data_IF_766410553388
#
_entry.id   IF_766410553388
#
_cell.length_a   1.000
_cell.length_b   1.000
_cell.length_c   1.000
_cell.angle_alpha   90.00
_cell.angle_beta   90.00
_cell.angle_gamma   90.00
#
_symmetry.space_group_name_H-M   'P 1'
#
loop_
_entity.id
_entity.type
_entity.pdbx_description
1 polymer ?
#
# COMPACT_ATOMS: atom_id res chain seq x y z
N UNK A 1 25.48 -74.95 -8.36
CA UNK A 1 25.73 -74.68 -6.94
C UNK A 1 25.68 -73.20 -6.54
N UNK A 2 24.79 -72.99 -5.69
CA UNK A 2 24.98 -71.68 -4.68
C UNK A 2 24.72 -70.39 -5.06
N UNK A 3 23.22 -69.85 -4.87
CA UNK A 3 22.58 -69.52 -4.15
C UNK A 3 22.65 -68.50 -2.97
N UNK A 4 21.89 -67.50 -3.01
CA UNK A 4 21.44 -66.44 -2.36
C UNK A 4 22.54 -65.69 -1.35
N UNK A 5 22.21 -64.25 -1.39
CA UNK A 5 22.19 -62.84 -0.44
C UNK A 5 22.06 -62.18 -1.05
N UNK A 6 20.61 -61.70 -0.80
CA UNK A 6 20.09 -60.40 -0.26
C UNK A 6 21.00 -59.46 -0.04
N UNK A 7 20.50 -58.30 -0.25
CA UNK A 7 20.96 -56.73 -0.31
C UNK A 7 19.43 -55.79 -0.37
N UNK A 8 18.76 -55.54 1.01
CA UNK A 8 17.40 -54.74 0.45
C UNK A 8 18.16 -53.41 0.75
N UNK A 9 18.30 -52.57 0.20
CA UNK A 9 18.86 -51.21 -0.02
C UNK A 9 17.28 -50.17 0.38
N UNK A 10 17.02 -50.17 1.60
CA UNK A 10 15.89 -48.95 1.82
C UNK A 10 16.49 -47.60 1.34
N UNK A 11 14.75 -47.98 0.31
CA UNK A 11 14.61 -46.22 -0.42
C UNK A 11 14.52 -45.71 0.70
N UNK A 12 14.88 -44.89 1.34
CA UNK A 12 14.49 -43.50 2.13
C UNK A 12 13.92 -42.38 1.61
N UNK A 13 12.09 -42.39 1.43
CA UNK A 13 11.49 -41.57 0.94
C UNK A 13 11.50 -40.12 2.24
N UNK A 14 12.26 -39.92 2.12
CA UNK A 14 12.22 -38.04 2.63
C UNK A 14 11.03 -37.74 1.81
N UNK A 15 10.18 -37.88 2.93
CA UNK A 15 8.56 -37.56 2.53
C UNK A 15 8.98 -36.00 3.10
N UNK A 16 9.64 -34.90 2.22
CA UNK A 16 9.25 -33.34 2.83
C UNK A 16 7.76 -33.68 2.88
N UNK A 17 7.18 -33.48 4.27
CA UNK A 17 6.18 -33.34 5.19
C UNK A 17 6.05 -31.40 4.52
N UNK A 18 5.50 -31.43 3.54
CA UNK A 18 4.65 -29.95 3.13
C UNK A 18 4.27 -29.84 4.55
N UNK A 19 5.12 -28.23 5.11
CA UNK A 19 4.34 -27.70 6.12
C UNK A 19 3.55 -26.84 5.49
N UNK A 20 2.30 -27.53 4.51
CA UNK A 20 1.45 -26.22 3.68
C UNK A 20 0.58 -25.20 5.04
N UNK A 21 1.16 -24.44 5.45
CA UNK A 21 0.19 -23.57 6.66
C UNK A 21 -0.38 -22.81 5.68
N UNK A 22 -1.05 -23.01 4.90
CA UNK A 22 -2.20 -22.51 4.00
C UNK A 22 -3.10 -21.40 5.41
N UNK A 23 -3.41 -22.03 6.37
CA UNK A 23 -3.68 -20.94 7.12
C UNK A 23 -3.20 -19.46 7.15
N UNK A 24 -2.21 -19.08 6.58
CA UNK A 24 -1.65 -17.78 6.08
C UNK A 24 -2.19 -17.28 4.96
N UNK A 25 -2.26 -17.99 3.28
CA UNK A 25 -3.14 -17.48 2.60
C UNK A 25 -4.48 -17.21 2.75
N UNK A 26 -5.33 -18.04 3.40
CA UNK A 26 -6.71 -17.96 3.71
C UNK A 26 -6.71 -16.82 4.84
N UNK A 27 -5.67 -16.30 5.39
CA UNK A 27 -6.22 -15.26 6.72
C UNK A 27 -5.77 -13.75 5.85
N UNK A 28 -5.18 -14.14 4.84
CA UNK A 28 -4.51 -12.94 3.84
C UNK A 28 -5.61 -12.94 3.09
N UNK A 29 -6.45 -12.91 2.19
CA UNK A 29 -7.29 -13.19 1.79
C UNK A 29 -8.75 -12.76 2.41
N UNK A 30 -9.13 -13.11 3.31
CA UNK A 30 -10.11 -12.50 4.64
C UNK A 30 -9.59 -11.31 5.27
N UNK A 31 -8.10 -11.13 5.39
CA UNK A 31 -7.29 -9.69 5.67
C UNK A 31 -8.23 -8.39 4.59
N UNK A 32 -7.74 -9.06 3.26
CA UNK A 32 -8.00 -8.26 2.29
C UNK A 32 -9.60 -8.11 1.67
N UNK A 33 -10.42 -9.13 1.75
CA UNK A 33 -11.82 -9.11 1.63
C UNK A 33 -12.55 -8.26 2.54
N UNK A 34 -11.78 -8.04 4.05
CA UNK A 34 -12.62 -7.15 5.20
C UNK A 34 -11.93 -6.16 4.99
N UNK A 35 -10.89 -5.61 4.23
CA UNK A 35 -10.05 -4.09 3.70
C UNK A 35 -11.10 -3.82 2.89
N UNK A 36 -11.30 -4.38 1.60
CA UNK A 36 -12.17 -3.96 0.72
C UNK A 36 -13.50 -3.66 1.04
N UNK A 37 -14.01 -4.21 1.57
CA UNK A 37 -15.53 -4.58 2.18
C UNK A 37 -15.44 -2.99 3.33
N UNK A 38 -14.39 -2.51 3.90
CA UNK A 38 -14.56 -1.86 4.82
C UNK A 38 -14.56 -0.39 4.10
N UNK A 39 -13.91 -0.02 3.37
CA UNK A 39 -13.60 0.85 2.50
C UNK A 39 -14.67 1.16 1.59
N UNK A 40 -15.20 -0.08 1.05
CA UNK A 40 -16.76 0.17 0.34
C UNK A 40 -17.79 0.34 1.09
N UNK A 41 -18.05 0.52 2.58
CA UNK A 41 -19.10 0.35 3.53
C UNK A 41 -18.72 1.79 4.19
N UNK A 42 -17.72 2.67 3.99
CA UNK A 42 -17.28 3.60 4.52
C UNK A 42 -18.33 4.77 3.89
N UNK A 43 -19.25 5.46 4.33
CA UNK A 43 -20.16 6.52 4.08
C UNK A 43 -19.16 7.52 3.23
N UNK A 44 -20.44 8.40 2.01
CA UNK A 44 -19.61 8.77 1.17
C UNK A 44 -19.60 10.52 1.97
N UNK A 45 -20.03 10.58 3.06
CA UNK A 45 -20.10 11.70 3.93
C UNK A 45 -18.94 12.27 4.10
N UNK A 46 -17.74 11.10 4.21
CA UNK A 46 -16.16 11.74 4.31
C UNK A 46 -15.34 12.06 2.78
N UNK A 47 -16.17 11.92 2.23
CA UNK A 47 -15.52 13.27 1.13
C UNK A 47 -14.38 12.44 0.03
N UNK A 48 -14.52 12.94 -0.85
CA UNK A 48 -13.19 12.16 -2.02
C UNK A 48 -11.71 12.78 -1.05
N UNK A 49 -10.64 11.02 -1.18
CA UNK A 49 -9.45 11.71 -0.46
C UNK A 49 -8.83 12.67 -1.48
N UNK A 50 -7.83 13.33 -0.48
CA UNK A 50 -6.85 14.28 -1.72
C UNK A 50 -5.53 13.97 -1.07
N UNK A 51 -4.60 13.67 -2.34
CA UNK A 51 -3.13 13.68 -1.66
C UNK A 51 -2.05 14.50 -1.58
N UNK A 52 -1.96 15.16 -0.85
CA UNK A 52 -0.50 16.60 -0.48
C UNK A 52 0.70 16.01 -1.58
N UNK A 53 1.17 16.27 -2.84
CA UNK A 53 2.13 16.41 -3.51
C UNK A 53 2.31 17.36 -3.45
N UNK A 54 3.81 17.10 -3.58
CA UNK A 54 5.42 18.13 -3.63
C UNK A 54 5.81 18.19 -5.10
N UNK A 55 5.85 19.30 -5.80
CA UNK A 55 6.82 19.25 -7.49
C UNK A 55 8.10 20.24 -7.22
N UNK A 56 8.86 19.53 -7.99
CA UNK A 56 10.01 20.04 -7.52
C UNK A 56 11.12 20.22 -9.21
N UNK A 57 12.03 20.67 -9.31
CA UNK A 57 13.15 20.42 -10.65
C UNK A 57 13.26 18.33 -10.71
N UNK A 58 13.27 17.88 -9.50
CA UNK A 58 13.53 16.23 -9.76
C UNK A 58 12.25 15.63 -9.74
N UNK A 59 11.17 16.00 -10.02
CA UNK A 59 9.68 15.49 -10.08
C UNK A 59 8.31 15.60 -9.46
N UNK A 60 8.03 14.81 -8.83
CA UNK A 60 7.33 14.85 -8.35
C UNK A 60 6.96 13.49 -6.73
N UNK A 61 6.44 13.87 -5.20
CA UNK A 61 6.06 13.06 -4.44
C UNK A 61 5.06 13.23 -3.88
N UNK A 62 4.59 11.92 -3.62
CA UNK A 62 2.87 11.82 -2.88
C UNK A 62 3.59 12.06 -1.36
N UNK A 63 3.36 12.91 -0.04
CA UNK A 63 3.65 12.83 0.91
C UNK A 63 2.66 12.36 1.86
N UNK A 64 1.24 12.38 1.74
CA UNK A 64 0.27 12.18 2.66
C UNK A 64 -1.16 12.12 1.86
N UNK A 65 -1.76 11.73 2.53
CA UNK A 65 -3.34 11.17 1.92
C UNK A 65 -3.80 11.67 2.97
N UNK A 66 -4.96 13.28 2.70
CA UNK A 66 -6.29 13.48 3.62
C UNK A 66 -6.87 12.98 3.15
N UNK A 67 -8.00 12.31 4.02
CA UNK A 67 -9.04 11.55 4.23
C UNK A 67 -10.26 11.48 5.43
N UNK A 68 -11.46 11.14 5.54
CA UNK A 68 -12.29 11.11 6.40
C UNK A 68 -12.37 12.74 7.51
N UNK A 69 -12.16 13.71 6.97
CA UNK A 69 -12.04 15.31 7.32
C UNK A 69 -13.91 15.46 7.11
N UNK A 70 -13.97 16.22 7.39
CA UNK A 70 -15.24 17.11 7.10
C UNK A 70 -15.43 17.63 5.59
N UNK A 71 -13.94 17.68 5.56
CA UNK A 71 -13.64 18.55 3.81
C UNK A 71 -12.30 18.29 3.82
N UNK A 72 -11.66 17.14 3.21
CA UNK A 72 -10.27 16.52 2.81
C UNK A 72 -9.83 18.10 1.92
N UNK A 73 -10.64 18.49 1.24
CA UNK A 73 -9.47 19.56 0.03
C UNK A 73 -9.19 20.66 1.13
N UNK A 74 -10.02 21.30 1.79
CA UNK A 74 -10.00 22.26 2.97
C UNK A 74 -8.28 21.93 3.84
N UNK A 75 -8.94 20.48 4.46
CA UNK A 75 -7.94 19.81 5.60
C UNK A 75 -6.43 20.13 5.21
N UNK A 76 -6.43 19.84 3.49
CA UNK A 76 -5.10 19.27 2.78
C UNK A 76 -4.08 20.73 2.26
N UNK A 77 -4.82 21.84 2.02
CA UNK A 77 -4.62 22.91 1.39
C UNK A 77 -4.23 23.60 2.52
N UNK A 78 -4.84 23.57 3.77
CA UNK A 78 -4.61 24.19 5.11
C UNK A 78 -3.18 23.76 5.80
N UNK A 79 -2.59 22.46 5.48
CA UNK A 79 -1.40 21.33 5.44
C UNK A 79 -0.56 21.74 4.57
N UNK A 80 -0.66 21.96 3.46
CA UNK A 80 0.20 22.66 2.07
C UNK A 80 0.38 24.47 2.43
N UNK A 81 -0.39 24.80 2.76
CA UNK A 81 -0.16 26.64 3.04
C UNK A 81 1.06 27.23 3.81
N UNK A 82 1.72 26.60 4.56
CA UNK A 82 2.63 27.26 5.52
C UNK A 82 4.04 26.68 4.33
N UNK A 83 4.21 25.66 4.03
CA UNK A 83 4.94 25.23 3.02
C UNK A 83 5.18 26.02 1.64
N UNK A 84 3.89 26.61 1.13
CA UNK A 84 3.61 27.31 -0.36
C UNK A 84 4.04 28.84 0.57
N UNK A 85 3.98 29.31 1.50
CA UNK A 85 4.04 30.54 1.94
C UNK A 85 5.60 31.05 2.04
N UNK A 86 6.01 30.01 2.78
CA UNK A 86 7.56 30.25 3.10
C UNK A 86 8.24 28.86 2.79
N UNK A 87 9.05 29.04 1.86
CA UNK A 87 10.13 28.05 1.39
C UNK A 87 11.18 27.35 2.41
N UNK A 88 11.26 28.12 3.44
CA UNK A 88 11.88 27.59 5.18
C UNK A 88 11.66 26.68 5.39
N UNK A 89 10.39 26.27 5.57
CA UNK A 89 9.91 24.82 5.91
C UNK A 89 9.54 23.47 5.26
N UNK A 90 9.95 23.63 3.58
CA UNK A 90 10.49 22.67 2.95
C UNK A 90 12.03 22.57 2.86
N UNK A 91 12.16 21.32 3.64
CA UNK A 91 13.98 20.68 3.20
C UNK A 91 13.62 20.55 1.65
N UNK A 92 12.98 20.73 0.29
CA UNK A 92 12.99 20.18 -0.68
C UNK A 92 12.65 21.68 -1.19
N UNK A 93 14.29 22.20 -1.90
CA UNK A 93 14.44 23.88 -2.68
C UNK A 93 13.45 23.48 -3.85
N UNK A 94 13.59 24.91 -4.31
CA UNK A 94 12.27 25.38 -5.51
C UNK A 94 10.91 24.21 -5.53
N UNK A 95 10.38 23.49 -4.15
CA UNK A 95 8.87 23.56 -4.10
C UNK A 95 7.72 23.91 -4.72
N UNK A 96 6.64 23.34 -4.55
CA UNK A 96 5.52 23.81 -4.88
C UNK A 96 4.76 22.46 -4.16
N UNK A 97 3.55 22.91 -3.19
CA UNK A 97 2.81 21.65 -3.07
C UNK A 97 1.60 22.03 -3.63
N UNK A 98 0.73 20.74 -3.68
CA UNK A 98 -0.67 21.40 -4.00
C UNK A 98 -1.28 20.20 -3.75
N UNK A 99 -2.51 20.05 -3.45
CA UNK A 99 -3.54 18.96 -3.61
C UNK A 99 -4.54 18.56 -4.39
N UNK A 100 -4.29 16.99 -4.44
CA UNK A 100 -5.25 16.47 -5.80
C UNK A 100 -6.06 14.93 -5.43
N UNK A 101 -6.91 14.92 -5.90
CA UNK A 101 -7.84 13.94 -5.41
C UNK A 101 -7.25 12.70 -5.62
N UNK A 102 -7.08 12.15 -5.28
CA UNK A 102 -7.20 10.60 -5.32
C UNK A 102 -8.27 9.59 -5.82
N UNK A 103 -7.63 9.14 -7.01
CA UNK A 103 -8.74 7.93 -7.82
C UNK A 103 -8.50 6.70 -7.35
N UNK A 104 -9.24 5.75 -7.61
CA UNK A 104 -9.23 4.19 -7.71
C UNK A 104 -7.83 3.28 -8.00
N UNK A 105 -7.10 4.36 -8.70
CA UNK A 105 -5.97 3.49 -9.00
C UNK A 105 -5.02 4.09 -8.13
N UNK A 106 -5.12 4.75 -7.15
CA UNK A 106 -4.17 5.69 -6.65
C UNK A 106 -2.81 6.13 -7.18
N UNK A 107 -3.55 6.25 -8.37
CA UNK A 107 -2.37 7.53 -9.55
C UNK A 107 -2.52 8.74 -9.33
N UNK A 108 -1.37 9.17 -9.42
CA UNK A 108 -1.01 11.09 -9.15
C UNK A 108 -1.39 11.32 -10.89
N UNK A 109 -2.34 11.91 -10.89
CA UNK A 109 -2.95 12.31 -12.43
C UNK A 109 -1.66 13.19 -13.05
N UNK A 110 -1.77 12.57 -14.55
CA UNK A 110 -1.30 13.53 -15.17
C UNK A 110 -1.36 14.68 -15.55
N UNK A 111 -0.13 15.74 -15.11
CA UNK A 111 -1.17 16.97 -15.69
C UNK A 111 0.55 18.08 -16.00
#
# INVERSE_FOLDING_TARGET
MRGSGVGLALVALLTLASCKDSSGIDAYNDFESRLAKTYQNKPDTNGTPYALIVRNRSGRAWLLTVHGQPDNLAACEKIAAPYNADPSFSVLKESRYGCVPVDDDFLLPVW
#
